data_IF_220033986973
#
_entry.id   IF_220033986973
#
_cell.length_a   1.000
_cell.length_b   1.000
_cell.length_c   1.000
_cell.angle_alpha   90.00
_cell.angle_beta   90.00
_cell.angle_gamma   90.00
#
_symmetry.space_group_name_H-M   'P 1'
#
loop_
_entity.id
_entity.type
_entity.pdbx_description
1 polymer ?
#
# COMPACT_ATOMS: atom_id res chain seq x y z
N UNK A 1 -30.26 19.80 63.68
CA UNK A 1 -29.54 20.57 62.70
C UNK A 1 -28.86 18.96 63.11
N UNK A 2 -28.25 17.82 61.96
CA UNK A 2 -27.22 17.45 62.22
C UNK A 2 -27.04 16.61 60.45
N UNK A 3 -25.73 16.96 60.02
CA UNK A 3 -25.59 17.24 58.56
C UNK A 3 -25.64 16.20 58.10
N UNK A 4 -25.98 15.41 56.71
CA UNK A 4 -25.30 14.66 56.18
C UNK A 4 -24.29 15.18 54.96
N UNK A 5 -23.38 14.09 55.25
CA UNK A 5 -22.34 14.32 54.55
C UNK A 5 -22.01 13.57 53.28
N UNK A 6 -21.84 13.76 52.30
CA UNK A 6 -22.56 13.27 50.62
C UNK A 6 -20.92 12.72 50.28
N UNK A 7 -19.96 11.46 50.64
CA UNK A 7 -18.82 11.15 50.30
C UNK A 7 -19.10 10.75 48.93
N UNK A 8 -18.29 11.23 47.07
CA UNK A 8 -18.61 11.17 45.93
C UNK A 8 -17.04 9.95 46.19
N UNK A 9 -17.63 9.09 45.38
CA UNK A 9 -16.41 8.15 45.14
C UNK A 9 -15.67 8.74 43.86
N UNK A 10 -14.27 9.15 44.08
CA UNK A 10 -13.53 8.95 43.31
C UNK A 10 -13.76 7.92 42.79
N UNK A 11 -13.74 8.08 41.46
CA UNK A 11 -13.52 6.48 40.29
C UNK A 11 -11.68 6.93 39.62
N UNK A 12 -10.99 6.39 40.76
CA UNK A 12 -9.69 6.56 39.98
C UNK A 12 -9.36 5.31 38.60
N UNK A 13 -9.43 5.70 37.61
CA UNK A 13 -8.88 5.12 36.40
C UNK A 13 -7.68 5.16 36.08
N UNK A 14 -6.88 4.29 36.86
CA UNK A 14 -5.02 4.08 36.65
C UNK A 14 -5.35 2.86 35.11
N UNK A 15 -5.05 4.05 34.00
CA UNK A 15 -4.83 3.34 32.88
C UNK A 15 -3.56 1.89 33.36
N UNK A 16 -3.83 0.68 33.71
CA UNK A 16 -2.99 0.01 33.70
C UNK A 16 -2.45 -0.33 32.62
N UNK A 17 -0.91 -0.36 32.32
CA UNK A 17 0.13 -0.40 30.89
C UNK A 17 -0.56 -1.95 30.81
N UNK A 18 -1.11 -2.40 30.00
CA UNK A 18 -1.11 -3.99 29.24
C UNK A 18 -0.17 -4.26 28.83
N UNK A 19 0.61 -5.11 29.14
CA UNK A 19 1.82 -6.06 28.22
C UNK A 19 1.39 -6.88 26.68
N UNK A 20 1.88 -6.31 26.05
CA UNK A 20 1.46 -6.91 24.56
C UNK A 20 1.88 -8.43 25.01
N UNK A 21 1.00 -9.55 24.34
CA UNK A 21 1.27 -11.03 24.54
C UNK A 21 0.93 -11.48 22.92
N UNK A 22 1.47 -12.41 22.40
CA UNK A 22 0.87 -13.25 21.55
C UNK A 22 -0.39 -13.24 21.64
N UNK A 23 -1.32 -14.04 22.11
CA UNK A 23 -2.75 -14.02 22.58
C UNK A 23 -3.52 -12.51 21.78
N UNK A 24 -2.86 -11.18 22.30
CA UNK A 24 -3.32 -10.30 22.48
C UNK A 24 -3.14 -9.82 21.02
N UNK A 25 -2.11 -10.07 20.04
CA UNK A 25 -1.81 -10.36 18.69
C UNK A 25 -2.67 -10.89 17.62
N UNK A 26 -2.82 -12.22 18.16
CA UNK A 26 -3.86 -12.79 17.85
C UNK A 26 -5.50 -12.53 17.85
N UNK A 27 -5.09 -12.02 18.80
CA UNK A 27 -6.89 -11.65 18.89
C UNK A 27 -7.15 -10.19 18.19
N UNK A 28 -6.28 -9.47 17.95
CA UNK A 28 -5.98 -7.59 17.05
C UNK A 28 -6.17 -8.26 15.76
N UNK A 29 -5.18 -9.73 15.49
CA UNK A 29 -5.33 -9.80 13.99
C UNK A 29 -6.47 -10.44 13.46
N UNK A 30 -7.82 -11.45 14.70
CA UNK A 30 -8.79 -11.63 13.97
C UNK A 30 -9.84 -10.62 13.85
N UNK A 31 -9.49 -9.41 13.92
CA UNK A 31 -10.18 -8.20 13.64
C UNK A 31 -10.01 -8.12 11.78
N UNK A 32 -9.03 -8.30 11.46
CA UNK A 32 -8.99 -8.05 9.47
C UNK A 32 -9.61 -9.37 8.77
N UNK A 33 -10.34 -10.38 9.54
CA UNK A 33 -10.95 -11.54 8.91
C UNK A 33 -12.61 -11.14 8.54
N UNK A 34 -12.91 -9.70 9.45
CA UNK A 34 -14.25 -9.59 9.53
C UNK A 34 -14.44 -8.90 8.14
N UNK A 35 -15.75 -9.44 7.55
CA UNK A 35 -16.38 -9.50 6.38
C UNK A 35 -17.96 -8.58 6.59
N UNK A 36 -18.37 -7.66 5.76
CA UNK A 36 -19.50 -6.97 5.69
C UNK A 36 -19.89 -7.48 4.28
N UNK A 37 -21.39 -7.90 4.50
CA UNK A 37 -22.79 -7.78 3.40
C UNK A 37 -22.45 -7.19 2.49
N UNK A 38 -22.58 -6.28 1.06
CA UNK A 38 -22.70 -5.46 0.19
C UNK A 38 -23.89 -5.91 -0.75
N UNK A 39 -24.98 -5.26 -0.33
CA UNK A 39 -26.54 -6.09 -1.16
C UNK A 39 -26.98 -4.93 -2.31
N UNK A 40 -27.05 -5.71 -3.39
CA UNK A 40 -27.52 -5.06 -4.61
C UNK A 40 -29.36 -5.07 -4.69
N UNK A 41 -29.91 -3.82 -5.23
CA UNK A 41 -31.14 -3.98 -5.80
C UNK A 41 -31.71 -4.86 -6.43
N UNK A 42 -30.99 -5.80 -7.03
CA UNK A 42 -31.45 -6.89 -7.63
C UNK A 42 -31.58 -8.12 -6.93
N UNK A 43 -30.69 -8.11 -5.60
CA UNK A 43 -30.78 -9.41 -4.79
C UNK A 43 -29.61 -9.90 -5.08
N UNK A 44 -28.47 -10.00 -5.85
CA UNK A 44 -26.93 -10.20 -5.54
C UNK A 44 -26.61 -9.28 -4.57
N UNK A 45 -25.33 -9.85 -4.03
CA UNK A 45 -24.23 -9.55 -2.71
C UNK A 45 -23.03 -9.69 -3.30
N UNK A 46 -22.40 -8.91 -2.54
CA UNK A 46 -20.61 -9.22 -2.36
C UNK A 46 -20.52 -8.78 -0.80
N UNK A 47 -19.49 -9.61 -0.34
CA UNK A 47 -18.86 -9.58 1.04
C UNK A 47 -17.24 -8.52 0.86
N UNK A 48 -17.15 -8.05 1.29
CA UNK A 48 -15.89 -7.00 1.50
C UNK A 48 -15.19 -6.47 3.13
N UNK A 49 -14.22 -6.85 3.15
CA UNK A 49 -13.10 -6.46 4.56
C UNK A 49 -13.50 -5.43 5.11
N UNK A 50 -13.95 -5.40 6.34
CA UNK A 50 -14.28 -4.50 7.23
C UNK A 50 -12.91 -3.49 7.66
N UNK A 51 -11.99 -4.18 7.76
CA UNK A 51 -10.62 -3.65 8.54
C UNK A 51 -9.89 -4.07 7.53
N UNK A 52 -8.52 -3.39 6.45
CA UNK A 52 -7.68 -3.68 5.75
C UNK A 52 -6.68 -4.08 6.66
N UNK A 53 -5.84 -5.21 6.92
CA UNK A 53 -4.52 -5.59 7.74
C UNK A 53 -3.72 -5.12 6.62
N UNK A 54 -2.49 -4.39 7.66
CA UNK A 54 -1.71 -3.89 6.77
C UNK A 54 -0.72 -4.77 6.04
N UNK A 55 -0.49 -6.18 6.36
CA UNK A 55 0.14 -7.00 5.44
C UNK A 55 -0.59 -6.95 3.80
N UNK A 56 -1.93 -7.48 4.02
CA UNK A 56 -2.37 -7.14 3.00
C UNK A 56 -2.50 -6.06 2.03
N UNK A 57 -2.51 -4.83 2.50
CA UNK A 57 -2.15 -3.58 2.18
C UNK A 57 -0.69 -3.57 1.28
N UNK A 58 0.62 -4.08 2.43
CA UNK A 58 1.77 -4.59 1.26
C UNK A 58 1.59 -5.15 0.58
N UNK A 59 0.82 -6.62 0.16
CA UNK A 59 0.92 -7.40 -0.98
C UNK A 59 0.17 -6.63 -1.74
N UNK A 60 -0.84 -6.14 -1.71
CA UNK A 60 -1.64 -4.96 -3.05
C UNK A 60 -1.09 -4.12 -3.57
N UNK A 61 -0.37 -3.16 -3.13
CA UNK A 61 0.60 -2.22 -3.18
C UNK A 61 2.04 -3.10 -4.06
N UNK A 62 2.59 -4.40 -3.75
CA UNK A 62 3.75 -4.53 -4.44
C UNK A 62 2.79 -5.26 -5.77
N UNK A 63 1.79 -5.87 -5.95
CA UNK A 63 1.00 -6.14 -7.09
C UNK A 63 0.83 -5.19 -7.99
N UNK A 64 0.18 -4.04 -7.36
CA UNK A 64 0.38 -2.63 -7.96
C UNK A 64 1.39 -2.56 -8.66
N UNK A 65 2.89 -2.51 -7.77
CA UNK A 65 3.98 -2.21 -8.98
C UNK A 65 4.53 -3.31 -10.13
N UNK A 66 4.25 -4.50 -9.49
CA UNK A 66 4.45 -5.43 -10.30
C UNK A 66 3.55 -4.99 -11.70
N UNK A 67 2.50 -4.72 -11.32
CA UNK A 67 1.63 -4.42 -12.89
C UNK A 67 2.06 -3.07 -13.59
N UNK A 68 2.21 -1.89 -13.16
CA UNK A 68 2.18 -1.02 -13.45
C UNK A 68 3.72 -0.67 -14.31
N UNK A 69 4.60 -1.61 -14.02
CA UNK A 69 5.91 -1.91 -14.19
C UNK A 69 5.68 -2.92 -15.68
N UNK A 70 4.67 -3.86 -15.14
CA UNK A 70 4.61 -4.99 -16.65
C UNK A 70 4.19 -4.02 -17.85
N UNK A 71 2.75 -2.98 -17.60
CA UNK A 71 2.11 -2.24 -17.95
C UNK A 71 2.99 -1.43 -18.98
N UNK A 72 3.73 -0.77 -18.07
CA UNK A 72 4.91 0.11 -18.73
C UNK A 72 5.74 -0.33 -19.86
N UNK A 73 6.15 -2.05 -19.74
CA UNK A 73 6.58 -2.28 -20.68
C UNK A 73 6.15 -2.86 -22.33
N UNK A 74 5.28 -2.80 -21.70
CA UNK A 74 4.23 -3.89 -22.54
C UNK A 74 3.12 -2.87 -24.31
N UNK A 75 2.74 -1.41 -22.90
CA UNK A 75 1.88 -0.64 -23.30
C UNK A 75 2.14 0.78 -23.45
N UNK A 76 3.28 1.11 -22.61
CA UNK A 76 4.10 2.19 -22.83
C UNK A 76 3.64 2.62 -21.41
N UNK A 77 3.89 4.08 -21.30
CA UNK A 77 3.72 4.69 -20.06
C UNK A 77 1.97 4.64 -19.47
N UNK A 78 1.75 4.37 -18.18
CA UNK A 78 0.85 4.90 -17.44
C UNK A 78 0.28 6.49 -17.61
N UNK A 79 -1.06 7.02 -18.22
CA UNK A 79 -1.32 8.58 -17.74
C UNK A 79 -1.82 8.18 -16.28
N UNK A 80 -1.34 9.63 -15.94
CA UNK A 80 -1.67 9.58 -14.68
C UNK A 80 -2.92 9.95 -13.54
N UNK A 81 -4.08 9.80 -14.47
CA UNK A 81 -5.51 9.38 -13.85
C UNK A 81 -5.45 7.58 -14.09
N UNK A 82 -5.43 7.49 -14.58
CA UNK A 82 -4.96 5.80 -15.12
C UNK A 82 -4.63 5.19 -13.71
N UNK A 83 -3.42 5.51 -13.44
CA UNK A 83 -2.87 4.94 -12.27
C UNK A 83 -3.82 4.64 -11.16
N UNK A 84 -4.16 6.09 -10.57
CA UNK A 84 -5.45 5.54 -9.30
C UNK A 84 -6.78 4.76 -9.73
N UNK A 85 -7.65 5.13 -11.55
CA UNK A 85 -8.15 4.00 -11.60
C UNK A 85 -7.60 2.85 -11.27
N UNK A 86 -6.10 2.08 -11.64
CA UNK A 86 -5.89 0.86 -11.42
C UNK A 86 -5.59 0.64 -10.00
N UNK A 87 -5.05 1.31 -9.08
CA UNK A 87 -4.90 1.52 -7.76
C UNK A 87 -6.67 0.93 -6.97
N UNK A 88 -7.25 1.90 -7.24
CA UNK A 88 -9.11 1.58 -7.02
C UNK A 88 -9.57 0.18 -7.46
N UNK A 89 -9.32 -0.77 -8.49
CA UNK A 89 -9.43 -1.57 -8.75
C UNK A 89 -8.12 -2.86 -8.04
N UNK A 90 -6.98 -2.68 -7.53
CA UNK A 90 -6.66 -3.20 -6.69
C UNK A 90 -6.86 -3.48 -5.39
N UNK A 91 -7.16 -2.18 -5.05
CA UNK A 91 -7.90 -1.77 -3.46
C UNK A 91 -9.24 -3.08 -3.45
N UNK A 92 -10.14 -2.34 -4.59
CA UNK A 92 -11.75 -3.63 -4.23
C UNK A 92 -11.31 -5.01 -4.71
N UNK A 93 -10.05 -5.39 -5.69
CA UNK A 93 -10.12 -7.24 -5.72
C UNK A 93 -9.71 -7.24 -4.70
N UNK A 94 -8.52 -6.78 -3.68
CA UNK A 94 -7.82 -7.23 -2.45
C UNK A 94 -8.70 -7.45 -1.31
N UNK A 95 -9.64 -6.37 -1.16
CA UNK A 95 -10.39 -6.34 0.09
C UNK A 95 -12.22 -7.05 -0.15
N UNK A 96 -12.00 -7.44 -1.34
CA UNK A 96 -13.65 -8.20 -1.59
C UNK A 96 -13.32 -9.36 -1.82
N UNK A 97 -14.68 -9.70 -2.12
CA UNK A 97 -14.87 -11.54 -2.66
C UNK A 97 -15.34 -11.57 -3.67
N UNK A 98 -15.03 -10.64 -4.55
CA UNK A 98 -15.75 -10.47 -5.86
C UNK A 98 -14.27 -11.57 -6.73
N UNK A 99 -13.02 -11.58 -6.68
CA UNK A 99 -12.55 -12.83 -7.47
C UNK A 99 -12.33 -13.97 -6.49
N UNK A 100 -12.54 -15.34 -7.28
CA UNK A 100 -11.71 -16.40 -6.25
C UNK A 100 -10.95 -17.29 -7.13
N UNK A 101 -10.37 -16.54 -7.67
CA UNK A 101 -8.70 -17.12 -8.62
C UNK A 101 -8.99 -16.41 -10.06
N UNK A 102 -7.38 -15.70 -10.16
CA UNK A 102 -7.10 -14.82 -11.27
C UNK A 102 -5.94 -15.63 -11.51
N UNK A 103 -5.58 -16.72 -12.45
CA UNK A 103 -4.54 -17.23 -12.80
C UNK A 103 -4.70 -16.61 -14.26
N UNK A 104 -4.93 -15.05 -14.83
CA UNK A 104 -5.12 -14.35 -15.20
C UNK A 104 -3.41 -14.34 -16.06
N UNK A 105 -3.11 -14.41 -17.96
CA UNK A 105 -2.21 -13.75 -18.22
C UNK A 105 -2.20 -11.90 -18.19
N UNK A 106 -1.37 -11.35 -18.32
CA UNK A 106 -1.11 -9.71 -18.30
C UNK A 106 -2.75 -9.34 -19.00
N UNK A 107 -2.69 -9.81 -20.38
CA UNK A 107 -3.51 -8.83 -21.25
C UNK A 107 -4.78 -9.57 -20.98
N UNK A 108 -5.32 -10.45 -20.09
CA UNK A 108 -6.30 -10.83 -19.85
C UNK A 108 -6.50 -10.02 -18.30
N UNK A 109 -5.96 -9.90 -17.19
CA UNK A 109 -5.81 -8.86 -16.48
C UNK A 109 -6.31 -7.74 -16.50
N UNK A 110 -5.21 -7.22 -17.69
CA UNK A 110 -5.69 -5.70 -18.08
C UNK A 110 -7.24 -5.55 -18.63
N UNK A 111 -7.55 -6.52 -19.39
CA UNK A 111 -8.97 -6.66 -19.92
C UNK A 111 -9.85 -6.50 -18.71
N UNK A 112 -9.77 -7.16 -17.62
CA UNK A 112 -10.53 -7.41 -16.89
C UNK A 112 -10.89 -6.63 -16.02
N UNK A 113 -9.70 -5.95 -15.78
CA UNK A 113 -9.81 -4.54 -14.66
C UNK A 113 -10.75 -3.58 -15.55
N UNK A 114 -10.49 -3.42 -16.89
CA UNK A 114 -11.05 -2.57 -17.94
C UNK A 114 -12.67 -2.69 -17.49
N UNK A 115 -13.14 -3.73 -17.89
CA UNK A 115 -14.29 -4.66 -17.65
C UNK A 115 -15.07 -3.73 -16.13
N UNK A 116 -14.04 -3.98 -15.32
CA UNK A 116 -14.49 -3.83 -14.04
C UNK A 116 -14.18 -2.24 -13.44
N UNK A 117 -13.77 -1.50 -14.10
CA UNK A 117 -13.84 0.22 -13.91
C UNK A 117 -14.84 0.59 -14.77
N UNK A 118 -15.14 -0.38 -15.97
CA UNK A 118 -16.96 -0.08 -16.46
C UNK A 118 -18.22 -0.16 -15.80
N UNK A 119 -18.01 -0.96 -14.83
CA UNK A 119 -19.40 -1.51 -14.20
C UNK A 119 -19.58 -0.31 -13.03
N UNK A 120 -20.67 0.22 -13.14
CA UNK A 120 -21.78 0.76 -11.80
C UNK A 120 -21.62 -0.03 -10.49
N UNK A 121 -21.23 -1.53 -10.41
CA UNK A 121 -21.25 -2.39 -9.61
C UNK A 121 -20.09 -2.12 -8.82
N UNK A 122 -19.21 -1.92 -9.91
CA UNK A 122 -17.69 -1.73 -8.88
C UNK A 122 -17.38 -0.47 -7.97
N UNK A 123 -17.97 0.32 -8.64
CA UNK A 123 -18.39 1.85 -8.18
C UNK A 123 -19.38 1.77 -7.11
N UNK A 124 -20.34 0.80 -6.90
CA UNK A 124 -21.04 0.93 -5.23
C UNK A 124 -20.48 -0.17 -4.07
N UNK A 125 -20.01 -0.93 -5.32
CA UNK A 125 -18.88 -1.89 -4.01
C UNK A 125 -17.58 -0.88 -3.15
N UNK A 126 -17.08 -0.35 -4.23
CA UNK A 126 -15.67 0.78 -3.82
C UNK A 126 -16.28 1.90 -2.77
N UNK A 127 -17.23 2.63 -3.15
CA UNK A 127 -18.11 3.81 -2.06
C UNK A 127 -18.84 2.54 -1.05
N UNK A 128 -18.82 1.56 -0.63
CA UNK A 128 -19.28 0.27 0.54
C UNK A 128 -17.87 0.51 1.34
N UNK A 129 -16.42 0.94 1.24
CA UNK A 129 -15.44 0.85 1.98
C UNK A 129 -15.59 1.77 2.51
N UNK A 130 -15.00 1.70 4.02
CA UNK A 130 -14.43 2.51 5.17
C UNK A 130 -13.49 3.66 4.55
N UNK A 131 -13.84 4.78 4.60
CA UNK A 131 -12.97 5.83 4.00
C UNK A 131 -11.86 6.09 4.92
N UNK A 132 -11.50 6.00 6.02
CA UNK A 132 -10.79 5.41 7.07
C UNK A 132 -9.63 4.08 6.92
N UNK A 133 -10.42 3.12 6.11
CA UNK A 133 -9.43 2.08 5.27
C UNK A 133 -8.84 2.27 4.26
N UNK A 134 -9.62 2.93 3.52
CA UNK A 134 -8.96 3.26 1.90
C UNK A 134 -7.42 4.37 2.31
N UNK A 135 -7.75 5.45 3.08
CA UNK A 135 -6.78 6.31 3.79
C UNK A 135 -5.54 5.62 4.48
N UNK A 136 -5.74 4.63 4.91
CA UNK A 136 -4.47 3.64 5.08
C UNK A 136 -3.25 3.27 4.61
N UNK A 137 -4.16 2.97 3.18
CA UNK A 137 -3.68 2.57 1.73
C UNK A 137 -2.92 3.78 1.28
N UNK A 138 -3.30 4.92 1.27
CA UNK A 138 -2.44 6.10 0.31
C UNK A 138 -1.60 6.34 1.31
N UNK A 139 -1.85 6.13 2.51
CA UNK A 139 -0.75 6.92 3.30
C UNK A 139 0.81 6.06 3.06
N UNK A 140 0.19 4.09 3.18
CA UNK A 140 0.73 2.97 3.01
C UNK A 140 2.10 3.46 1.75
N UNK A 141 0.91 3.71 0.99
CA UNK A 141 1.90 3.93 -0.25
C UNK A 141 2.68 5.03 -0.39
N UNK A 142 2.13 6.21 -0.20
CA UNK A 142 3.14 7.72 0.33
C UNK A 142 4.08 6.74 1.28
N UNK A 143 4.35 6.87 2.41
CA UNK A 143 5.17 6.17 2.86
C UNK A 143 6.26 5.22 1.98
N UNK A 144 5.82 4.37 1.17
CA UNK A 144 6.56 3.31 0.42
C UNK A 144 7.22 4.77 -0.37
N UNK A 145 6.99 5.22 -1.08
CA UNK A 145 7.27 6.12 -1.74
C UNK A 145 8.56 7.21 -1.58
N UNK A 146 7.76 7.61 -0.54
CA UNK A 146 9.16 8.53 0.85
C UNK A 146 10.48 7.67 0.92
N UNK A 147 10.50 6.54 1.45
CA UNK A 147 11.57 5.34 1.47
C UNK A 147 12.08 5.77 0.22
N UNK A 148 11.08 5.29 -0.94
CA UNK A 148 11.74 5.06 -2.28
C UNK A 148 12.88 6.41 -2.63
N UNK A 149 11.89 7.61 -2.42
CA UNK A 149 12.85 9.01 -2.94
C UNK A 149 14.21 8.89 -2.02
N UNK A 150 14.30 8.28 -0.33
CA UNK A 150 15.66 8.52 0.55
C UNK A 150 16.42 7.79 0.37
N UNK A 151 16.27 6.92 -0.38
CA UNK A 151 16.98 5.31 -1.09
C UNK A 151 17.67 6.03 -2.49
N UNK A 152 16.93 6.82 -3.37
CA UNK A 152 17.77 7.49 -4.60
C UNK A 152 18.67 8.29 -4.35
N UNK A 153 17.97 9.49 -3.27
CA UNK A 153 18.60 10.33 -2.78
C UNK A 153 20.26 9.58 -2.15
N UNK A 154 19.77 8.84 -1.07
CA UNK A 154 20.74 8.15 -0.42
C UNK A 154 22.26 7.97 -1.60
N UNK A 155 21.78 7.09 -2.38
CA UNK A 155 22.66 6.56 -4.11
C UNK A 155 22.72 7.58 -4.41
N UNK A 156 22.60 8.94 -4.67
CA UNK A 156 23.06 9.50 -5.72
C UNK A 156 24.07 10.58 -4.51
N UNK A 157 23.88 10.27 -3.67
CA UNK A 157 25.12 11.33 -2.60
C UNK A 157 26.04 10.18 -2.69
N UNK A 158 25.86 8.92 -2.22
CA UNK A 158 26.93 8.24 -2.47
C UNK A 158 27.66 7.82 -3.70
N UNK A 159 26.53 7.76 -4.77
CA UNK A 159 27.64 8.08 -6.24
C UNK A 159 28.49 9.62 -6.34
N UNK A 160 28.19 10.33 -5.95
CA UNK A 160 28.83 11.77 -5.60
C UNK A 160 29.96 11.35 -4.58
N UNK A 161 29.57 10.91 -3.30
CA UNK A 161 31.05 10.98 -2.57
C UNK A 161 31.57 9.54 -3.48
N UNK A 162 31.90 9.13 -3.87
CA UNK A 162 32.73 8.02 -4.99
C UNK A 162 33.23 8.71 -5.97
N UNK A 163 32.68 9.39 -6.58
CA UNK A 163 33.26 10.42 -8.06
C UNK A 163 34.33 11.51 -7.07
N UNK A 164 33.90 11.84 -6.10
CA UNK A 164 34.77 12.92 -5.25
C UNK A 164 35.96 12.07 -5.12
N UNK A 165 36.31 11.22 -4.14
CA UNK A 165 36.73 10.52 -3.82
C UNK A 165 37.60 9.74 -4.84
N UNK A 166 37.09 9.25 -6.05
CA UNK A 166 38.27 8.99 -6.89
C UNK A 166 39.02 10.17 -7.43
N UNK A 167 37.54 11.13 -7.90
CA UNK A 167 39.17 12.71 -8.15
C UNK A 167 39.98 12.92 -7.21
N UNK A 168 39.72 13.16 -6.13
CA UNK A 168 40.86 13.51 -5.08
C UNK A 168 42.04 12.63 -4.93
N UNK A 169 41.89 11.17 -5.29
CA UNK A 169 42.87 10.12 -4.93
C UNK A 169 43.55 10.00 -6.03
N UNK A 170 44.98 9.94 -5.59
CA UNK A 170 46.29 9.40 -6.15
C UNK A 170 46.03 8.08 -7.29
N UNK A 171 45.51 7.85 -7.52
CA UNK A 171 44.88 6.09 -8.03
C UNK A 171 45.77 6.15 -9.37
N UNK A 172 46.68 4.85 -9.68
CA UNK A 172 46.78 4.80 -10.91
C UNK A 172 45.97 4.46 -12.01
N UNK A 173 44.88 3.68 -12.17
CA UNK A 173 44.34 3.62 -12.98
C UNK A 173 42.76 4.38 -12.93
N UNK A 174 42.77 5.73 -12.42
CA UNK A 174 41.31 6.75 -12.29
C UNK A 174 40.96 6.75 -13.11
N UNK A 175 41.40 6.98 -14.21
CA UNK A 175 40.70 6.98 -15.52
C UNK A 175 39.46 5.60 -16.07
N UNK A 176 40.34 4.70 -15.87
CA UNK A 176 39.36 3.28 -15.87
C UNK A 176 38.68 3.26 -15.26
N UNK A 177 38.71 3.40 -14.24
CA UNK A 177 37.78 2.98 -12.81
C UNK A 177 36.61 4.11 -13.31
N UNK A 178 37.11 5.68 -13.50
CA UNK A 178 35.91 6.75 -13.87
C UNK A 178 34.86 5.85 -15.34
N UNK A 179 35.43 5.72 -15.80
CA UNK A 179 34.86 4.83 -16.96
C UNK A 179 34.19 3.84 -16.73
N UNK A 180 34.42 2.32 -16.47
CA UNK A 180 33.95 1.88 -15.72
C UNK A 180 32.33 1.75 -14.96
N UNK A 181 32.86 2.81 -13.88
CA UNK A 181 31.52 3.18 -12.66
C UNK A 181 30.75 4.44 -12.98
N UNK A 182 31.48 5.42 -14.17
CA UNK A 182 30.27 6.49 -14.47
C UNK A 182 30.35 6.43 -15.95
N UNK A 183 30.99 5.72 -16.45
CA UNK A 183 31.03 6.06 -18.26
C UNK A 183 29.66 6.25 -18.61
N UNK A 184 29.36 6.70 -19.99
CA UNK A 184 28.01 6.94 -20.21
C UNK A 184 28.36 5.65 -21.91
N UNK A 185 27.08 5.03 -21.76
CA UNK A 185 26.74 4.67 -23.05
C UNK A 185 26.83 5.78 -24.48
N UNK A 186 28.34 5.31 -25.17
CA UNK A 186 28.09 6.59 -25.96
C UNK A 186 27.07 6.13 -26.98
N UNK A 187 26.25 7.48 -27.52
CA UNK A 187 25.36 7.05 -28.48
C UNK A 187 25.72 6.14 -29.78
#
# INVERSE_FOLDING_TARGET
MTTQKTTAAKVNTRSRKKKVTLDSLIQEAAQFEKLKKVSFEDGRYTEIYVHFSPTRIDQMLSDFAEFTSEYSQKFGELKDNRILDYLHMHILLYFSKLTTQLDFNFEDKVSVLNNILNSDLAEKIFDSFDKAEIQKVYDRMWKKLDAYQELVKTNKDMQQQLYNYINDSNLENKDMIMNVMFGQKSN
#
